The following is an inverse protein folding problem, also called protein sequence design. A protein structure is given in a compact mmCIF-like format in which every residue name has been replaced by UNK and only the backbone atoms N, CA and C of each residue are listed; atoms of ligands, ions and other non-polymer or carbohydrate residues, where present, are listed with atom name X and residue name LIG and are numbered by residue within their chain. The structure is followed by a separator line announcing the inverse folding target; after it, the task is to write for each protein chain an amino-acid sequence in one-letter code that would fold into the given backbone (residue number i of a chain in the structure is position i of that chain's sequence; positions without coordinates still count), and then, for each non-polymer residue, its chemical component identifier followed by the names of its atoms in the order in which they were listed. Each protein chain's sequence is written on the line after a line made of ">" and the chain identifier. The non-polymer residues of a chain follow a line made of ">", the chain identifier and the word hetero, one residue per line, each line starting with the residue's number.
data_IF_519052411120
#
_entry.id   IF_519052411120
#
_cell.length_a   1.000
_cell.length_b   1.000
_cell.length_c   1.000
_cell.angle_alpha   90.00
_cell.angle_beta   90.00
_cell.angle_gamma   90.00
#
_symmetry.space_group_name_H-M   'P 1'
#
loop_
_entity.id
_entity.type
_entity.pdbx_description
1 polymer ?
#
# COMPACT_ATOMS: atom_id res chain seq x y z
N UNK A 1 -5.40 1.42 18.95
CA UNK A 1 -4.52 -0.22 18.73
C UNK A 1 -3.59 -0.10 18.23
N UNK A 2 -2.75 -1.65 18.14
CA UNK A 2 -1.19 -1.16 16.95
C UNK A 2 -1.61 -2.03 15.77
N UNK A 3 -1.71 -1.60 14.77
CA UNK A 3 -1.71 -2.73 13.57
C UNK A 3 -0.90 -2.18 12.64
N UNK A 4 -0.69 -3.24 11.91
CA UNK A 4 0.30 -3.88 10.48
C UNK A 4 -0.22 -4.04 9.12
N UNK A 5 -0.66 -3.25 8.41
CA UNK A 5 -0.71 -3.79 7.01
C UNK A 5 0.01 -4.10 6.28
N UNK A 6 0.44 -5.59 6.12
CA UNK A 6 1.14 -5.80 4.85
C UNK A 6 0.70 -6.48 3.40
N UNK A 7 1.16 -5.49 2.70
CA UNK A 7 0.82 -5.93 1.23
C UNK A 7 1.66 -6.30 0.17
N UNK A 8 1.29 -7.43 -0.01
CA UNK A 8 2.07 -9.05 -1.22
C UNK A 8 1.68 -8.87 -2.15
N UNK A 9 0.72 -8.58 -2.95
CA UNK A 9 0.28 -8.73 -3.92
C UNK A 9 0.81 -7.94 -5.16
N UNK A 10 0.41 -8.64 -6.24
CA UNK A 10 1.75 -8.32 -6.87
C UNK A 10 0.75 -7.51 -8.03
N UNK A 11 0.80 -6.14 -8.72
CA UNK A 11 0.37 -5.18 -9.03
C UNK A 11 0.51 -5.90 -10.83
N UNK A 12 1.64 -6.39 -10.74
CA UNK A 12 1.34 -7.24 -12.63
C UNK A 12 0.47 -8.59 -13.03
N UNK A 13 -0.01 -8.86 -11.56
CA UNK A 13 -0.87 -9.85 -12.27
C UNK A 13 -2.19 -9.25 -12.97
N UNK A 14 -2.24 -8.75 -13.47
CA UNK A 14 -3.58 -8.07 -13.68
C UNK A 14 -4.91 -7.98 -13.68
N UNK A 15 -4.96 -8.39 -12.40
CA UNK A 15 -6.62 -8.97 -11.57
C UNK A 15 -7.08 -7.94 -10.98
N UNK A 16 -8.23 -8.59 -11.28
CA UNK A 16 -9.07 -6.50 -10.12
C UNK A 16 -8.82 -7.46 -8.97
N UNK A 17 -9.03 -8.46 -8.63
CA UNK A 17 -8.70 -8.72 -7.24
C UNK A 17 -7.09 -8.27 -7.02
N UNK A 18 -6.24 -8.40 -7.51
CA UNK A 18 -5.13 -7.92 -6.75
C UNK A 18 -5.40 -6.27 -6.84
N UNK A 19 -5.78 -5.48 -7.25
CA UNK A 19 -6.44 -4.14 -7.27
C UNK A 19 -7.26 -4.08 -5.89
N UNK A 20 -8.21 -4.69 -5.85
CA UNK A 20 -9.47 -4.79 -5.05
C UNK A 20 -8.74 -4.94 -3.13
N UNK A 21 -7.21 -6.06 -3.39
CA UNK A 21 -6.62 -6.51 -2.17
C UNK A 21 -5.90 -5.10 -1.60
N UNK A 22 -4.97 -4.44 -2.79
CA UNK A 22 -4.72 -3.43 -2.15
C UNK A 22 -5.14 -2.15 -1.75
N UNK A 23 -6.53 -2.07 -2.65
CA UNK A 23 -7.57 -0.99 -2.66
C UNK A 23 -7.90 -0.68 -1.09
N UNK A 24 -8.53 -2.21 -0.51
CA UNK A 24 -9.42 -2.64 0.63
C UNK A 24 -8.21 -2.39 1.97
N UNK A 25 -6.95 -2.71 1.74
CA UNK A 25 -5.72 -2.33 2.25
C UNK A 25 -5.23 -1.58 2.82
N UNK A 26 -5.44 -0.21 1.64
CA UNK A 26 -5.40 1.22 1.74
C UNK A 26 -6.73 2.12 2.91
N UNK A 27 -7.81 1.34 2.35
CA UNK A 27 -8.84 1.89 2.98
C UNK A 27 -9.21 1.71 4.71
N UNK A 28 -8.69 0.50 5.15
CA UNK A 28 -8.45 -0.08 6.11
C UNK A 28 -7.46 0.58 7.29
N UNK A 29 -6.53 1.17 6.07
CA UNK A 29 -4.98 1.86 6.94
C UNK A 29 -5.65 3.42 7.12
N UNK A 30 -6.09 3.72 6.23
CA UNK A 30 -7.22 5.42 6.02
C UNK A 30 -7.94 5.27 7.67
N UNK A 31 -8.93 4.22 7.86
CA UNK A 31 -10.13 4.56 8.54
C UNK A 31 -9.34 3.99 10.23
N UNK A 32 -8.36 3.29 10.12
CA UNK A 32 -7.38 2.83 11.56
C UNK A 32 -6.91 4.20 11.89
N UNK A 33 -6.57 4.99 11.09
CA UNK A 33 -5.88 6.34 11.13
C UNK A 33 -6.45 7.48 11.62
N UNK A 34 -7.80 7.33 10.95
CA UNK A 34 -8.67 8.27 11.45
C UNK A 34 -9.94 8.20 12.97
N UNK A 35 -9.58 6.59 13.16
CA UNK A 35 -9.84 6.65 14.81
C UNK A 35 -8.63 6.44 15.62
N UNK A 36 -8.07 6.64 15.64
CA UNK A 36 -6.30 7.36 16.51
C UNK A 36 -5.80 6.30 16.34
N UNK A 37 -5.89 5.08 15.62
CA UNK A 37 -4.83 3.99 16.10
C UNK A 37 -3.61 4.20 15.77
N UNK A 38 -2.44 3.73 16.03
CA UNK A 38 -1.26 3.55 15.43
C UNK A 38 -1.39 1.95 14.56
N UNK A 39 -0.88 2.57 13.24
CA UNK A 39 -1.07 1.72 11.89
C UNK A 39 0.07 2.16 10.84
N UNK A 40 0.65 0.85 10.57
CA UNK A 40 1.57 1.13 9.61
C UNK A 40 1.18 -0.01 8.19
N UNK A 41 1.74 0.86 7.26
CA UNK A 41 1.62 -0.01 6.09
C UNK A 41 3.17 -0.27 5.35
N UNK A 42 3.46 -1.75 4.94
CA UNK A 42 4.32 -2.03 4.61
C UNK A 42 4.04 -2.43 3.28
N UNK A 43 4.89 -2.57 2.24
CA UNK A 43 4.63 -2.95 0.95
C UNK A 43 5.95 -4.25 0.99
N UNK A 44 5.78 -5.75 0.41
CA UNK A 44 6.47 -6.52 0.70
C UNK A 44 6.63 -7.24 -0.49
N UNK A 45 7.76 -8.15 -0.70
CA UNK A 45 7.40 -8.62 -2.08
C UNK A 45 7.62 -8.65 -3.49
N UNK A 46 6.38 -8.73 -4.10
CA UNK A 46 5.83 -8.78 -5.44
C UNK A 46 4.92 -7.32 -4.72
N UNK A 47 4.81 -6.64 -3.93
CA UNK A 47 3.79 -5.85 -3.69
C UNK A 47 4.54 -4.32 -3.52
N UNK A 48 5.85 -4.56 -3.92
CA UNK A 48 6.91 -3.27 -3.74
C UNK A 48 6.97 -2.79 -5.02
N UNK A 49 5.79 -3.20 -5.72
CA UNK A 49 5.90 -2.68 -7.06
C UNK A 49 4.45 -1.96 -6.79
N UNK A 50 3.89 -1.47 -6.58
CA UNK A 50 2.60 -0.75 -5.65
C UNK A 50 2.78 0.62 -5.89
N UNK A 51 3.52 1.28 -4.97
CA UNK A 51 4.47 2.64 -4.87
C UNK A 51 4.19 2.64 -6.38
N UNK A 52 4.86 2.53 -7.37
CA UNK A 52 5.12 3.25 -8.55
C UNK A 52 4.08 3.10 -9.17
N UNK A 53 2.68 2.54 -9.07
CA UNK A 53 1.32 2.37 -9.68
C UNK A 53 0.42 3.09 -9.27
N UNK A 54 0.72 3.26 -7.90
CA UNK A 54 -0.54 4.04 -7.03
C UNK A 54 -0.32 5.61 -7.01
N UNK A 55 1.31 5.97 -7.49
CA UNK A 55 1.78 7.63 -7.48
C UNK A 55 0.93 8.11 -8.72
N UNK A 56 1.17 7.16 -9.70
CA UNK A 56 0.51 7.69 -11.17
C UNK A 56 -0.93 8.40 -10.55
N UNK A 57 -0.95 9.80 -11.38
CA UNK A 57 -2.47 10.60 -11.06
C UNK A 57 -3.67 9.65 -11.93
N UNK A 58 -3.37 8.97 -13.11
CA UNK A 58 -4.45 8.22 -13.47
C UNK A 58 -4.52 6.89 -12.56
N UNK A 59 -4.49 6.63 -11.72
CA UNK A 59 -3.96 5.47 -11.47
C UNK A 59 -5.30 5.85 -9.84
N UNK A 60 -6.62 4.79 -10.67
CA UNK A 60 -7.80 4.73 -9.70
C UNK A 60 -8.19 4.76 -8.06
N UNK A 61 -6.61 4.19 -7.29
CA UNK A 61 -6.60 4.15 -6.03
C UNK A 61 -5.22 5.34 -5.50
N UNK A 62 -4.95 6.24 -6.66
CA UNK A 62 -3.99 7.31 -6.14
C UNK A 62 -4.20 8.20 -5.50
N UNK A 63 -5.61 8.91 -5.28
CA UNK A 63 -6.01 9.40 -4.03
C UNK A 63 -5.99 8.78 -2.53
N UNK A 64 -6.32 7.54 -2.73
CA UNK A 64 -6.10 6.74 -1.15
C UNK A 64 -4.49 6.43 -1.30
N UNK A 65 -4.05 6.44 -1.44
CA UNK A 65 -2.48 5.94 -1.01
C UNK A 65 -1.86 7.42 -0.91
N UNK A 66 -2.27 8.70 -1.61
CA UNK A 66 -1.95 9.91 -0.86
C UNK A 66 -2.02 9.97 0.54
N UNK A 67 -3.43 9.58 0.78
CA UNK A 67 -3.91 10.01 1.96
C UNK A 67 -3.60 9.02 3.43
N UNK A 68 -2.95 7.91 3.08
CA UNK A 68 -2.03 6.77 3.69
C UNK A 68 -0.60 6.83 3.52
N UNK A 69 -0.22 8.01 2.80
CA UNK A 69 1.67 8.37 2.59
C UNK A 69 2.14 8.29 3.76
N UNK A 70 1.79 9.05 4.74
CA UNK A 70 2.77 9.52 6.02
C UNK A 70 2.88 7.85 6.91
N UNK A 71 1.70 6.97 6.87
CA UNK A 71 2.11 5.82 7.42
C UNK A 71 2.55 4.61 6.88
N UNK A 72 2.70 5.05 5.44
CA UNK A 72 3.47 3.71 4.57
C UNK A 72 5.42 3.54 5.22
N UNK A 73 5.37 2.77 5.51
CA UNK A 73 7.18 2.45 5.60
C UNK A 73 7.93 2.16 4.85
N UNK A 74 9.12 1.95 4.43
CA UNK A 74 9.94 1.51 3.21
C UNK A 74 10.20 -0.06 3.43
N UNK A 75 9.62 -0.59 2.19
CA UNK A 75 10.50 -2.04 2.30
C UNK A 75 11.99 -1.79 3.06
N UNK A 76 12.29 -3.38 3.42
CA UNK A 76 13.91 -3.94 3.57
C UNK A 76 14.64 -3.38 2.16
N UNK A 77 15.49 -3.16 2.90
CA UNK A 77 16.60 -2.88 1.93
C UNK A 77 16.63 -3.91 0.53
N UNK A 78 16.83 -4.65 0.86
CA UNK A 78 16.57 -6.39 0.15
C UNK A 78 15.32 -6.19 -0.68
N UNK A 79 14.54 -5.66 -0.26
CA UNK A 79 13.24 -5.52 -1.48
C UNK A 79 13.22 -3.95 -2.35
N UNK A 80 13.94 -3.30 -1.94
CA UNK A 80 14.02 -2.45 -3.19
C UNK A 80 15.26 -2.95 -4.43
N UNK A 81 14.15 -2.55 -5.60
CA UNK A 81 14.73 -2.73 -7.11
C UNK A 81 15.80 -1.68 -6.90
N UNK A 82 16.77 -1.93 -6.87
CA UNK A 82 18.13 -0.71 -6.83
C UNK A 82 17.78 0.16 -8.23
N UNK A 83 18.58 1.29 -8.36
CA UNK A 83 18.29 2.55 -9.21
C UNK A 83 17.73 2.18 -10.25
#
# INVERSE_FOLDING_TARGET
>A
MKTAVIILSDPKSGSDEALGRVFNALALAHEARKAGDEVEVVFNGAGTRWPAELTKLSHPANGRYAAVRAVVKAASCGCRSSP
#
